data_IF_207044950650
#
_entry.id   IF_207044950650
#
_cell.length_a   1.000
_cell.length_b   1.000
_cell.length_c   1.000
_cell.angle_alpha   90.00
_cell.angle_beta   90.00
_cell.angle_gamma   90.00
#
_symmetry.space_group_name_H-M   'P 1'
#
loop_
_entity.id
_entity.type
_entity.pdbx_description
1 polymer ?
#
# COMPACT_ATOMS: atom_id res chain seq x y z
N UNK A 1 25.90 6.26 -27.45
CA UNK A 1 24.60 5.98 -27.35
C UNK A 1 23.86 5.14 -26.66
N UNK A 2 22.63 5.27 -26.03
CA UNK A 2 22.18 3.88 -25.62
C UNK A 2 21.25 3.86 -26.90
N UNK A 3 20.95 2.31 -27.31
CA UNK A 3 19.91 1.64 -28.12
C UNK A 3 18.81 2.11 -27.94
N UNK A 4 17.75 2.38 -28.73
CA UNK A 4 16.49 2.64 -28.74
C UNK A 4 15.69 1.09 -27.76
N UNK A 5 16.11 0.27 -27.84
CA UNK A 5 15.91 -0.77 -27.14
C UNK A 5 15.97 -0.68 -25.44
N UNK A 6 17.09 0.19 -24.88
CA UNK A 6 17.70 0.15 -23.61
C UNK A 6 16.78 1.82 -23.21
N UNK A 7 16.74 2.57 -24.42
CA UNK A 7 15.59 3.32 -23.87
C UNK A 7 14.57 3.39 -23.45
N UNK A 8 13.70 1.97 -24.22
CA UNK A 8 11.95 1.56 -23.73
C UNK A 8 12.26 1.08 -22.82
N UNK A 9 13.67 0.28 -22.58
CA UNK A 9 13.19 -0.38 -21.11
C UNK A 9 13.53 0.33 -20.30
N UNK A 10 14.98 1.30 -19.83
CA UNK A 10 14.44 2.42 -19.35
C UNK A 10 13.22 3.59 -18.65
N UNK A 11 12.47 3.55 -19.82
CA UNK A 11 10.83 4.28 -19.20
C UNK A 11 10.32 3.27 -18.84
N UNK A 12 10.10 1.96 -19.29
CA UNK A 12 9.34 1.37 -18.54
C UNK A 12 9.47 1.12 -16.69
N UNK A 13 11.18 1.20 -16.46
CA UNK A 13 11.24 0.67 -15.48
C UNK A 13 11.18 2.46 -14.42
N UNK A 14 11.49 3.59 -14.97
CA UNK A 14 11.06 4.42 -14.20
C UNK A 14 9.45 4.46 -14.00
N UNK A 15 8.35 4.16 -15.20
CA UNK A 15 6.85 4.24 -15.25
C UNK A 15 6.70 3.34 -13.80
N UNK A 16 7.52 2.01 -13.45
CA UNK A 16 7.26 1.79 -12.21
C UNK A 16 7.76 1.67 -11.06
N UNK A 17 8.94 2.39 -11.15
CA UNK A 17 9.29 3.12 -9.64
C UNK A 17 8.38 4.84 -9.52
N UNK A 18 8.14 5.17 -10.45
CA UNK A 18 6.98 6.44 -10.42
C UNK A 18 5.48 5.94 -9.22
N UNK A 19 5.14 4.74 -10.30
CA UNK A 19 3.74 3.94 -9.35
C UNK A 19 4.64 3.33 -7.95
N UNK A 20 5.54 2.71 -7.85
CA UNK A 20 5.88 2.36 -6.50
C UNK A 20 5.86 3.63 -5.22
N UNK A 21 6.54 4.35 -5.68
CA UNK A 21 6.68 5.83 -5.25
C UNK A 21 5.56 6.45 -4.11
N UNK A 22 4.40 6.38 -5.45
CA UNK A 22 2.85 7.11 -5.86
C UNK A 22 2.58 5.96 -4.35
N UNK A 23 2.58 4.49 -4.74
CA UNK A 23 1.77 3.97 -3.60
C UNK A 23 2.47 4.00 -2.35
N UNK A 24 3.87 3.90 -1.93
CA UNK A 24 4.25 4.06 -0.72
C UNK A 24 4.01 5.40 0.07
N UNK A 25 3.87 6.77 -1.09
CA UNK A 25 3.46 7.92 -0.58
C UNK A 25 1.73 7.75 -0.22
N UNK A 26 0.85 6.81 -0.49
CA UNK A 26 -0.26 6.53 0.16
C UNK A 26 -0.28 5.81 0.96
N UNK A 27 0.60 5.27 1.23
CA UNK A 27 0.58 4.20 2.46
C UNK A 27 1.56 4.75 3.62
N UNK A 28 2.26 5.67 3.64
CA UNK A 28 3.30 5.87 4.62
C UNK A 28 3.28 6.67 5.85
N UNK A 29 1.55 6.87 6.14
CA UNK A 29 1.35 7.24 7.49
C UNK A 29 0.06 6.59 7.98
N UNK A 30 -0.23 6.51 9.18
CA UNK A 30 -1.49 5.96 9.34
C UNK A 30 -2.63 6.25 9.34
N UNK A 31 -2.85 7.74 8.71
CA UNK A 31 -4.06 7.99 8.04
C UNK A 31 -4.31 7.90 6.53
N UNK A 32 -3.22 7.91 5.96
CA UNK A 32 -2.57 7.63 4.63
C UNK A 32 -2.84 5.93 4.27
N UNK A 33 -2.70 5.09 5.08
CA UNK A 33 -3.03 3.64 5.49
C UNK A 33 -4.72 3.93 5.86
N UNK A 34 -4.88 3.82 6.48
CA UNK A 34 -6.91 3.86 6.64
C UNK A 34 -7.54 4.20 5.47
N UNK A 35 -6.84 5.52 4.78
CA UNK A 35 -7.23 6.27 3.62
C UNK A 35 -7.74 5.40 2.47
N UNK A 36 -6.29 4.73 2.48
CA UNK A 36 -6.01 3.23 1.27
C UNK A 36 -7.04 2.02 1.46
N UNK A 37 -6.69 1.80 2.96
CA UNK A 37 -7.48 0.19 3.08
C UNK A 37 -9.27 0.96 2.88
N UNK A 38 -9.63 1.82 3.43
CA UNK A 38 -11.34 2.52 3.24
C UNK A 38 -11.89 2.51 1.42
N UNK A 39 -10.42 3.03 1.05
CA UNK A 39 -10.75 3.03 -0.82
C UNK A 39 -10.62 1.55 -1.37
N UNK A 40 -10.56 1.01 -0.89
CA UNK A 40 -10.17 -0.50 -1.30
C UNK A 40 -10.94 -1.44 -0.69
N UNK A 41 -11.84 -1.22 0.40
CA UNK A 41 -12.91 -2.21 1.10
C UNK A 41 -13.72 -2.81 0.24
N UNK A 42 -14.64 -1.79 -0.88
CA UNK A 42 -15.31 -2.77 -2.05
C UNK A 42 -14.98 -3.78 -2.85
N UNK A 43 -13.37 -3.75 -3.07
CA UNK A 43 -13.05 -4.45 -4.13
C UNK A 43 -12.79 -6.18 -3.18
N UNK A 44 -12.95 -6.24 -1.86
CA UNK A 44 -12.73 -7.24 -0.70
C UNK A 44 -13.86 -8.32 -0.52
N UNK A 45 -13.81 -9.12 -0.25
CA UNK A 45 -15.43 -10.11 0.31
C UNK A 45 -15.26 -9.91 1.74
N UNK A 46 -13.83 -9.18 3.09
CA UNK A 46 -14.30 -9.08 4.01
C UNK A 46 -13.60 -8.13 4.06
N UNK A 47 -13.26 -7.30 4.98
CA UNK A 47 -12.26 -6.46 6.29
C UNK A 47 -10.97 -7.11 6.48
N UNK A 48 -10.92 -8.27 6.62
CA UNK A 48 -10.00 -8.74 6.73
C UNK A 48 -8.83 -9.09 5.37
N UNK A 49 -9.84 -9.18 4.41
CA UNK A 49 -9.24 -9.99 3.22
C UNK A 49 -8.19 -8.40 2.94
N UNK A 50 -9.61 -7.54 2.85
CA UNK A 50 -8.59 -6.07 2.36
C UNK A 50 -7.61 -5.40 3.32
N UNK A 51 -7.62 -6.19 5.02
CA UNK A 51 -7.03 -5.80 5.73
C UNK A 51 -5.26 -6.65 5.75
N UNK A 52 -5.34 -7.94 4.93
CA UNK A 52 -4.35 -8.40 4.42
C UNK A 52 -3.85 -7.97 3.42
N UNK A 53 -4.25 -8.04 2.25
CA UNK A 53 -3.98 -7.21 1.27
C UNK A 53 -2.93 -6.13 0.83
N UNK A 54 -3.59 -5.42 2.09
CA UNK A 54 -3.18 -3.56 2.34
C UNK A 54 -1.88 -3.87 3.23
N UNK A 55 -1.80 -4.68 4.26
CA UNK A 55 -0.80 -4.91 4.94
C UNK A 55 0.41 -5.84 4.34
N UNK A 56 -0.26 -6.41 3.36
CA UNK A 56 1.10 -6.90 2.69
C UNK A 56 1.46 -6.29 1.93
N UNK A 57 1.02 -5.56 0.99
CA UNK A 57 1.23 -4.27 0.09
C UNK A 57 2.18 -3.33 0.62
N UNK A 58 2.11 -3.06 2.55
CA UNK A 58 2.76 -2.55 3.32
C UNK A 58 4.03 -3.02 3.22
N UNK A 59 4.42 -4.00 3.39
CA UNK A 59 5.29 -5.32 3.59
C UNK A 59 5.97 -5.24 2.73
N UNK A 60 5.98 -5.38 1.49
CA UNK A 60 6.19 -5.21 -0.07
C UNK A 60 7.22 -4.13 -0.29
N UNK A 61 6.76 -2.73 0.09
CA UNK A 61 6.59 -1.49 0.00
C UNK A 61 8.11 -1.06 1.16
N UNK A 62 7.99 -1.24 2.54
CA UNK A 62 8.25 -0.88 3.31
C UNK A 62 9.21 -1.71 4.01
N UNK A 63 9.40 -3.39 3.85
CA UNK A 63 9.92 -4.48 4.64
C UNK A 63 9.85 -4.89 6.09
N UNK A 64 8.44 -4.35 6.50
CA UNK A 64 7.87 -4.88 7.64
C UNK A 64 6.59 -5.02 7.63
N UNK A 65 5.57 -5.49 8.85
CA UNK A 65 4.23 -5.32 8.05
C UNK A 65 3.83 -4.36 9.30
N UNK A 66 2.98 -3.39 9.25
CA UNK A 66 2.43 -2.12 9.41
C UNK A 66 1.46 -2.75 11.06
N UNK A 67 0.85 -3.73 10.84
CA UNK A 67 0.15 -4.31 12.14
C UNK A 67 0.59 -5.86 12.18
N UNK A 68 0.85 -6.41 13.31
CA UNK A 68 0.98 -7.71 13.09
C UNK A 68 -0.17 -8.68 12.88
N UNK A 69 -1.29 -8.29 13.37
CA UNK A 69 -2.98 -8.91 12.69
C UNK A 69 -3.81 -8.09 12.27
N UNK A 70 -4.85 -8.03 12.13
CA UNK A 70 -6.16 -7.71 11.77
C UNK A 70 -6.98 -7.50 13.06
N UNK A 71 -6.75 -8.11 14.18
CA UNK A 71 -7.32 -7.68 15.42
C UNK A 71 -6.06 -6.68 16.25
N UNK A 72 -5.26 -6.60 16.16
CA UNK A 72 -4.38 -5.31 16.45
C UNK A 72 -4.77 -3.91 15.85
N UNK A 73 -5.06 -4.46 14.39
CA UNK A 73 -5.30 -2.88 13.47
C UNK A 73 -7.07 -2.26 13.57
N UNK A 74 -7.45 -3.26 13.95
CA UNK A 74 -8.62 -3.31 15.10
C UNK A 74 -9.14 -2.42 15.76
N UNK A 75 -8.07 -2.84 16.71
CA UNK A 75 -8.04 -1.89 18.46
C UNK A 75 -7.81 -0.65 17.62
N UNK A 76 -6.50 -0.47 16.54
CA UNK A 76 -5.81 1.05 16.14
C UNK A 76 -7.60 1.68 15.73
N UNK A 77 -7.61 0.94 14.91
CA UNK A 77 -8.79 1.85 13.95
C UNK A 77 -9.89 2.31 14.59
N UNK A 78 -10.40 1.29 16.13
CA UNK A 78 -11.69 2.14 16.83
C UNK A 78 -11.35 3.61 17.66
N UNK A 79 -9.70 3.41 17.72
CA UNK A 79 -8.90 4.74 18.52
C UNK A 79 -9.22 6.15 17.59
N UNK A 80 -8.55 5.69 15.93
CA UNK A 80 -8.81 6.25 14.84
C UNK A 80 -10.21 6.62 14.74
N UNK A 81 -11.39 6.25 14.74
CA UNK A 81 -12.79 6.43 14.44
C UNK A 81 -13.55 7.40 15.61
N UNK A 82 -12.76 7.60 16.65
CA UNK A 82 -13.07 7.79 18.19
C UNK A 82 -12.91 9.57 18.09
N UNK A 83 -11.57 9.82 17.50
CA UNK A 83 -11.21 11.36 17.21
C UNK A 83 -12.13 11.59 15.94
#
# INVERSE_FOLDING_TARGET
MMTAAEENVLRIENAKLEKKIELMQNLSTSAKFYAYYFSKLSDFRSNSDCFNHVNDLYHELFGEFRYSDYASFRVQLSKFNKK
#
